data_IF_751693734805
#
_entry.id   IF_751693734805
#
_cell.length_a   1.000
_cell.length_b   1.000
_cell.length_c   1.000
_cell.angle_alpha   90.00
_cell.angle_beta   90.00
_cell.angle_gamma   90.00
#
_symmetry.space_group_name_H-M   'P 1'
#
loop_
_entity.id
_entity.type
_entity.pdbx_description
1 polymer ?
#
# COMPACT_ATOMS: atom_id res chain seq x y z
N UNK A 1 -4.71 37.35 -37.61
CA UNK A 1 -3.38 37.13 -36.77
C UNK A 1 -3.51 36.99 -34.94
N UNK A 2 -4.40 37.62 -34.90
CA UNK A 2 -4.35 37.65 -33.21
C UNK A 2 -5.41 36.22 -32.83
N UNK A 3 -6.54 35.32 -33.75
CA UNK A 3 -6.66 34.27 -33.66
C UNK A 3 -6.22 33.56 -33.57
N UNK A 4 -5.12 32.92 -34.55
CA UNK A 4 -3.99 31.99 -34.69
C UNK A 4 -3.01 31.70 -33.48
N UNK A 5 -3.28 32.78 -32.55
CA UNK A 5 -2.30 33.24 -31.24
C UNK A 5 -2.82 32.51 -30.52
N UNK A 6 -4.59 32.92 -30.20
CA UNK A 6 -5.27 32.68 -29.15
C UNK A 6 -5.36 30.98 -29.31
N UNK A 7 -5.64 30.32 -30.38
CA UNK A 7 -5.90 28.95 -30.45
C UNK A 7 -4.43 28.58 -29.84
N UNK A 8 -3.35 28.60 -30.46
CA UNK A 8 -1.94 27.92 -29.86
C UNK A 8 -1.96 28.07 -28.63
N UNK A 9 -2.16 29.08 -28.24
CA UNK A 9 -2.63 29.30 -26.44
C UNK A 9 -3.59 28.49 -25.41
N UNK A 10 -4.55 28.36 -26.40
CA UNK A 10 -5.62 27.36 -25.88
C UNK A 10 -5.26 26.11 -26.02
N UNK A 11 -4.34 25.54 -27.04
CA UNK A 11 -4.18 24.00 -27.26
C UNK A 11 -2.83 23.77 -26.18
N UNK A 12 -2.08 24.53 -25.43
CA UNK A 12 -1.09 24.65 -24.56
C UNK A 12 -1.82 24.68 -23.61
N UNK A 13 -2.85 25.17 -22.52
CA UNK A 13 -3.21 25.06 -22.01
C UNK A 13 -4.19 23.63 -21.74
N UNK A 14 -4.83 23.07 -22.48
CA UNK A 14 -5.47 22.00 -22.95
C UNK A 14 -4.10 20.65 -22.98
N UNK A 15 -3.10 20.38 -23.22
CA UNK A 15 -2.57 19.34 -23.55
C UNK A 15 -1.42 19.78 -21.91
N UNK A 16 -1.64 20.83 -21.24
CA UNK A 16 -0.97 20.90 -19.67
C UNK A 16 -1.83 20.33 -18.75
N UNK A 17 -3.41 20.57 -18.85
CA UNK A 17 -4.49 19.84 -18.39
C UNK A 17 -4.31 18.44 -18.53
N UNK A 18 -4.15 18.08 -19.77
CA UNK A 18 -4.15 16.26 -19.50
C UNK A 18 -2.77 15.74 -19.13
N UNK A 19 -1.69 16.96 -19.28
CA UNK A 19 -0.42 16.02 -18.60
C UNK A 19 -0.75 15.68 -16.80
N UNK A 20 -1.41 17.12 -16.64
CA UNK A 20 -1.37 16.75 -15.22
C UNK A 20 -2.42 15.68 -14.31
N UNK A 21 -3.22 15.31 -15.53
CA UNK A 21 -3.64 13.53 -14.75
C UNK A 21 -2.82 12.51 -15.02
N UNK A 22 -1.76 12.63 -15.57
CA UNK A 22 -1.02 11.45 -15.86
C UNK A 22 0.19 11.86 -14.75
N UNK A 23 0.43 13.09 -14.74
CA UNK A 23 1.25 12.99 -12.87
C UNK A 23 0.95 12.47 -11.98
N UNK A 24 -0.70 12.77 -12.02
CA UNK A 24 -1.46 12.47 -10.39
C UNK A 24 -1.62 10.57 -10.31
N UNK A 25 -1.69 9.84 -11.78
CA UNK A 25 -1.75 8.77 -11.84
C UNK A 25 -0.44 7.83 -11.71
N UNK A 26 0.60 8.54 -11.99
CA UNK A 26 2.12 7.97 -11.76
C UNK A 26 2.15 8.53 -10.26
N UNK A 27 1.90 9.58 -9.47
CA UNK A 27 1.79 9.61 -7.90
C UNK A 27 0.50 8.50 -7.42
N UNK A 28 -0.31 8.08 -7.93
CA UNK A 28 -1.08 6.88 -7.27
C UNK A 28 -0.50 5.78 -7.83
N UNK A 29 0.26 5.91 -8.80
CA UNK A 29 0.86 4.31 -8.63
C UNK A 29 2.06 4.02 -8.08
N UNK A 30 2.80 4.69 -7.91
CA UNK A 30 3.92 5.12 -6.49
C UNK A 30 3.47 4.70 -5.15
N UNK A 31 2.60 5.59 -5.05
CA UNK A 31 1.99 4.87 -3.18
C UNK A 31 1.31 3.93 -3.44
N UNK A 32 0.59 3.37 -4.15
CA UNK A 32 0.31 1.86 -3.85
C UNK A 32 1.28 0.94 -3.99
N UNK A 33 2.53 1.43 -4.97
CA UNK A 33 3.52 0.55 -5.04
C UNK A 33 4.11 0.21 -3.67
N UNK A 34 4.30 1.43 -2.96
CA UNK A 34 4.95 1.79 -1.57
C UNK A 34 4.52 1.42 -0.26
N UNK A 35 2.35 1.54 -0.45
CA UNK A 35 1.94 0.93 0.22
C UNK A 35 2.16 -0.37 0.30
N UNK A 36 1.77 -1.48 -0.77
CA UNK A 36 2.09 -3.01 -0.61
C UNK A 36 3.63 -2.97 -0.44
N UNK A 37 4.61 -2.61 -0.44
CA UNK A 37 6.00 -3.12 -0.22
C UNK A 37 5.93 -2.79 1.31
N UNK A 38 5.58 -1.90 1.93
CA UNK A 38 5.29 -1.62 3.40
C UNK A 38 4.28 -2.81 4.32
N UNK A 39 3.19 -3.23 3.80
CA UNK A 39 2.31 -4.04 3.75
C UNK A 39 2.87 -5.56 3.91
N UNK A 40 3.78 -5.92 3.07
CA UNK A 40 4.60 -7.34 2.40
C UNK A 40 5.90 -7.17 3.46
N UNK A 41 6.77 -5.82 3.73
CA UNK A 41 7.70 -5.63 4.88
C UNK A 41 7.11 -6.37 5.99
N UNK A 42 5.76 -5.99 7.02
CA UNK A 42 5.43 -5.98 8.12
C UNK A 42 5.08 -7.17 8.16
N UNK A 43 4.46 -7.53 7.36
CA UNK A 43 4.21 -9.14 7.45
C UNK A 43 5.11 -10.05 7.64
N UNK A 44 6.20 -9.78 6.94
CA UNK A 44 7.77 -11.14 6.74
C UNK A 44 8.29 -10.49 8.55
N UNK A 45 7.92 -9.20 9.18
CA UNK A 45 8.44 -9.09 10.29
C UNK A 45 7.91 -9.57 11.28
N UNK A 46 6.08 -9.33 11.12
CA UNK A 46 5.26 -10.04 12.14
C UNK A 46 5.72 -11.08 12.42
N UNK A 47 5.48 -12.12 11.30
CA UNK A 47 5.89 -13.61 10.73
C UNK A 47 7.13 -14.12 11.75
N UNK A 48 8.05 -13.31 11.70
CA UNK A 48 9.25 -13.27 12.13
C UNK A 48 9.19 -13.40 13.98
N UNK A 49 8.48 -11.91 14.25
CA UNK A 49 8.08 -11.93 15.47
C UNK A 49 7.63 -13.07 15.71
N UNK A 50 6.67 -13.89 15.36
CA UNK A 50 5.74 -14.54 15.89
C UNK A 50 6.32 -15.88 15.97
N UNK A 51 7.24 -16.45 15.18
CA UNK A 51 7.94 -17.26 15.44
C UNK A 51 9.76 -17.16 16.71
N UNK A 52 9.64 -16.50 16.37
CA UNK A 52 10.13 -15.91 17.86
C UNK A 52 9.77 -16.19 19.15
N UNK A 53 8.64 -15.43 19.00
CA UNK A 53 7.58 -15.90 20.48
C UNK A 53 7.29 -17.67 20.86
N UNK A 54 6.86 -17.94 19.41
CA UNK A 54 6.62 -19.58 19.36
C UNK A 54 8.19 -20.10 20.08
N UNK A 55 9.86 -20.00 19.54
CA UNK A 55 10.44 -21.11 20.14
C UNK A 55 10.83 -20.38 22.02
N UNK A 56 10.46 -18.97 22.35
CA UNK A 56 10.10 -18.55 23.54
C UNK A 56 9.39 -19.40 24.36
N UNK A 57 8.12 -19.49 23.89
CA UNK A 57 7.22 -20.33 24.39
C UNK A 57 7.93 -22.06 24.87
N UNK A 58 8.42 -22.36 23.62
CA UNK A 58 8.85 -24.23 24.31
C UNK A 58 10.53 -24.20 24.92
N UNK A 59 11.39 -23.00 24.65
CA UNK A 59 11.97 -22.56 25.50
C UNK A 59 11.48 -22.84 27.46
N UNK A 60 10.67 -21.93 27.43
CA UNK A 60 9.80 -21.68 28.97
C UNK A 60 9.23 -23.12 28.88
N UNK A 61 8.63 -23.98 28.18
CA UNK A 61 8.26 -25.16 28.41
C UNK A 61 9.30 -26.22 28.53
N UNK A 62 10.64 -26.06 28.34
CA UNK A 62 11.48 -26.70 28.37
C UNK A 62 12.17 -26.59 29.32
N UNK A 63 12.17 -25.43 30.28
CA UNK A 63 12.32 -25.22 31.25
C UNK A 63 11.50 -25.37 32.39
N UNK A 64 10.22 -25.63 32.20
CA UNK A 64 9.33 -26.30 33.25
C UNK A 64 9.84 -27.62 33.74
N UNK A 65 9.85 -28.39 32.65
CA UNK A 65 9.95 -29.52 32.71
C UNK A 65 11.79 -30.33 33.42
N UNK A 66 12.08 -29.26 33.10
CA UNK A 66 13.63 -29.63 33.67
C UNK A 66 13.41 -28.78 35.22
N UNK A 67 12.41 -28.52 35.62
CA UNK A 67 12.33 -28.38 37.26
C UNK A 67 12.77 -26.78 37.52
N UNK A 68 12.93 -26.17 36.22
CA UNK A 68 12.92 -24.46 36.81
C UNK A 68 11.83 -23.57 36.99
N UNK A 69 12.04 -22.28 37.91
CA UNK A 69 11.32 -21.89 38.99
C UNK A 69 10.35 -21.85 37.88
N UNK A 70 8.81 -22.15 38.42
CA UNK A 70 7.59 -22.14 37.96
C UNK A 70 6.87 -20.06 37.41
N UNK A 71 7.27 -19.36 38.43
CA UNK A 71 7.13 -18.28 38.33
C UNK A 71 8.12 -17.37 37.15
N UNK A 72 8.72 -17.81 36.92
CA UNK A 72 9.65 -17.50 35.90
C UNK A 72 9.08 -18.13 34.22
N UNK A 73 8.86 -19.51 34.72
CA UNK A 73 8.26 -20.12 33.13
C UNK A 73 6.82 -19.42 32.84
N UNK A 74 6.05 -18.91 34.34
CA UNK A 74 4.83 -18.35 33.57
C UNK A 74 4.65 -17.07 33.32
N UNK A 75 5.94 -15.82 33.42
CA UNK A 75 6.14 -15.03 32.91
C UNK A 75 6.78 -15.03 31.64
N UNK A 76 7.64 -15.82 31.36
CA UNK A 76 7.58 -16.42 29.68
C UNK A 76 6.61 -16.58 28.73
N UNK A 77 5.50 -16.96 29.66
CA UNK A 77 4.25 -17.36 28.60
C UNK A 77 3.85 -16.16 28.75
N UNK A 78 3.50 -15.39 29.92
CA UNK A 78 2.15 -13.97 29.61
C UNK A 78 3.08 -13.42 29.01
N UNK A 79 4.56 -13.38 28.92
CA UNK A 79 4.91 -12.04 27.42
C UNK A 79 4.75 -12.90 26.01
N UNK A 80 4.94 -13.74 25.39
CA UNK A 80 5.27 -14.71 24.56
C UNK A 80 3.51 -14.10 23.97
N UNK A 81 2.13 -14.60 25.07
CA UNK A 81 0.77 -13.93 25.09
C UNK A 81 0.97 -12.67 24.40
N UNK A 82 1.41 -12.04 24.63
CA UNK A 82 1.74 -10.42 24.96
C UNK A 82 2.16 -10.40 23.29
N UNK A 83 2.86 -10.83 23.15
CA UNK A 83 3.37 -10.80 21.86
C UNK A 83 2.31 -11.20 20.66
N UNK A 84 1.46 -12.29 21.09
CA UNK A 84 0.44 -12.83 19.51
C UNK A 84 -0.45 -11.60 19.66
N UNK A 85 -0.82 -11.65 21.16
CA UNK A 85 -2.01 -10.34 20.91
C UNK A 85 -1.72 -8.90 20.35
N UNK A 86 -0.41 -8.26 20.09
CA UNK A 86 0.18 -7.46 19.66
C UNK A 86 0.09 -7.91 18.08
N UNK A 87 1.02 -8.72 17.72
CA UNK A 87 1.17 -9.05 16.16
C UNK A 87 -0.52 -9.57 15.34
N UNK A 88 -1.69 -9.80 16.45
CA UNK A 88 -3.07 -9.95 15.71
C UNK A 88 -3.94 -8.55 15.38
N UNK A 89 -3.20 -7.26 16.32
CA UNK A 89 -3.67 -5.98 15.96
C UNK A 89 -3.13 -5.77 14.85
N UNK A 90 -1.56 -5.98 14.38
CA UNK A 90 -0.96 -5.81 13.06
C UNK A 90 -1.67 -6.24 11.83
N UNK A 91 -1.88 -7.48 11.89
CA UNK A 91 -2.75 -8.48 11.53
C UNK A 91 -3.87 -7.53 10.50
N UNK A 92 -4.61 -6.60 11.56
CA UNK A 92 -5.68 -6.10 11.47
C UNK A 92 -5.41 -4.44 10.91
N UNK A 93 -4.35 -4.33 10.76
CA UNK A 93 -3.90 -2.73 10.57
C UNK A 93 -3.62 -3.08 8.64
N UNK A 94 -2.68 -4.60 8.83
CA UNK A 94 -2.48 -4.84 7.17
C UNK A 94 -3.60 -5.37 6.30
N UNK A 95 -4.75 -5.86 6.79
CA UNK A 95 -5.91 -5.55 6.25
C UNK A 95 -6.64 -4.39 5.88
N UNK A 96 -6.34 -3.80 6.77
CA UNK A 96 -6.77 -2.11 6.53
C UNK A 96 -6.00 -1.14 5.50
N UNK A 97 -4.92 -1.97 5.54
CA UNK A 97 -3.82 -0.91 4.30
C UNK A 97 -4.22 -1.74 3.10
N UNK A 98 -4.86 -3.21 3.20
CA UNK A 98 -4.62 -3.67 1.63
C UNK A 98 -6.38 -3.03 1.26
N UNK A 99 -6.66 -2.79 1.88
CA UNK A 99 -8.16 -2.00 1.17
C UNK A 99 -7.78 -0.86 0.97
N UNK A 100 -6.81 -0.18 1.48
CA UNK A 100 -6.38 1.07 1.32
C UNK A 100 -6.02 0.72 -0.59
N UNK A 101 -4.81 0.71 -0.51
CA UNK A 101 -3.91 -0.27 -1.69
C UNK A 101 -4.99 -0.69 -2.94
N UNK A 102 -6.11 -1.64 -2.32
CA UNK A 102 -7.07 -1.86 -3.30
C UNK A 102 -7.71 -0.52 -4.02
N UNK A 103 -8.21 0.64 -3.14
CA UNK A 103 -8.71 1.72 -3.63
C UNK A 103 -8.35 2.49 -4.39
N UNK A 104 -6.83 2.53 -4.28
CA UNK A 104 -5.74 3.64 -4.86
C UNK A 104 -5.42 2.76 -6.25
N UNK A 105 -5.20 1.52 -6.26
CA UNK A 105 -5.14 0.82 -7.71
C UNK A 105 -6.32 1.00 -8.38
N UNK A 106 -7.64 1.09 -7.95
CA UNK A 106 -8.99 1.13 -8.25
C UNK A 106 -9.16 2.49 -9.21
N UNK A 107 -8.48 3.60 -8.47
CA UNK A 107 -8.42 5.12 -8.41
C UNK A 107 -7.73 5.24 -10.13
N UNK A 108 -6.62 4.31 -9.78
CA UNK A 108 -5.73 4.55 -10.95
C UNK A 108 -5.83 4.12 -12.32
N UNK A 109 -6.77 2.57 -12.46
CA UNK A 109 -7.26 2.47 -13.22
C UNK A 109 -8.47 2.96 -13.58
N UNK A 110 -9.20 4.03 -13.00
CA UNK A 110 -10.02 5.02 -13.28
C UNK A 110 -9.75 5.96 -13.63
N UNK A 111 -8.37 6.86 -13.58
CA UNK A 111 -7.78 8.25 -13.82
C UNK A 111 -6.97 7.52 -15.16
N UNK A 112 -6.47 6.10 -15.28
CA UNK A 112 -5.72 5.53 -16.79
C UNK A 112 -6.70 5.72 -18.16
N UNK A 113 -8.22 5.02 -17.32
CA UNK A 113 -9.15 4.58 -18.79
C UNK A 113 -10.11 6.60 -18.87
N UNK A 114 -9.98 7.26 -18.32
CA UNK A 114 -10.40 8.74 -18.11
C UNK A 114 -9.29 9.31 -19.16
N UNK A 115 -8.13 9.47 -19.14
CA UNK A 115 -6.66 9.74 -20.20
C UNK A 115 -6.84 9.23 -21.08
N UNK A 116 -7.08 8.04 -21.57
CA UNK A 116 -7.32 6.92 -22.51
C UNK A 116 -8.35 7.96 -23.49
N UNK A 117 -9.59 8.38 -22.78
CA UNK A 117 -10.78 8.55 -23.55
C UNK A 117 -10.62 10.26 -24.16
N UNK A 118 -9.90 10.87 -23.04
CA UNK A 118 -9.73 12.08 -23.41
C UNK A 118 -8.83 11.72 -24.39
N UNK A 119 -7.32 11.41 -24.79
CA UNK A 119 -6.90 11.41 -26.04
C UNK A 119 -7.54 11.31 -26.96
N UNK A 120 -8.24 10.03 -26.48
CA UNK A 120 -9.10 9.59 -28.43
C UNK A 120 -10.30 10.80 -28.62
N UNK A 121 -10.67 11.07 -27.93
CA UNK A 121 -11.56 12.47 -27.79
C UNK A 121 -10.75 13.68 -28.57
N UNK A 122 -9.69 14.16 -28.15
CA UNK A 122 -8.65 15.23 -28.38
C UNK A 122 -7.99 14.94 -30.15
N UNK A 123 -7.59 13.16 -30.21
CA UNK A 123 -7.53 12.87 -31.67
C UNK A 123 -8.63 12.86 -32.70
N UNK A 124 -9.54 12.74 -32.20
CA UNK A 124 -11.08 12.97 -32.55
C UNK A 124 -11.26 14.82 -33.52
N UNK A 125 -10.69 15.19 -32.79
CA UNK A 125 -10.99 16.81 -32.60
C UNK A 125 -9.59 17.21 -33.48
N UNK A 126 -8.77 16.90 -33.83
CA UNK A 126 -7.74 17.14 -34.34
C UNK A 126 -7.40 17.26 -35.74
N UNK A 127 -8.24 16.06 -35.94
CA UNK A 127 -7.90 16.09 -37.70
C UNK A 127 -8.25 16.40 -37.98
N UNK A 128 -7.81 17.17 -39.66
CA UNK A 128 -8.20 17.96 -40.31
C UNK A 128 -9.56 17.11 -41.23
N UNK A 129 -10.62 17.37 -41.71
CA UNK A 129 -11.83 16.89 -42.10
C UNK A 129 -11.25 16.95 -43.87
#
# INVERSE_FOLDING_TARGET
MVIALGRVSASSAEIAAINAPEQDQSRLGGASAALDAIVRSTENATSDILSAAEHVQEAAWTLRESGSDAAICDELDRRATAIYTACSFQDLTAQRTARIVYTLRYLEDRLASMIAILALVMNLWIQPM
#
